data_IF_924654386042
#
_entry.id   IF_924654386042
#
_cell.length_a   1.000
_cell.length_b   1.000
_cell.length_c   1.000
_cell.angle_alpha   90.00
_cell.angle_beta   90.00
_cell.angle_gamma   90.00
#
_symmetry.space_group_name_H-M   'P 1'
#
loop_
_entity.id
_entity.type
_entity.pdbx_description
1 polymer ?
#
# COMPACT_ATOMS: atom_id res chain seq x y z
N UNK A 1 -1.99 9.17 -24.19
CA UNK A 1 -0.73 9.75 -23.82
C UNK A 1 -0.22 9.29 -22.15
N UNK A 2 0.86 8.64 -21.97
CA UNK A 2 1.78 8.61 -20.94
C UNK A 2 2.67 9.55 -20.99
N UNK A 3 2.60 10.51 -19.91
CA UNK A 3 3.66 11.76 -20.07
C UNK A 3 4.48 10.71 -18.66
N UNK A 4 6.15 11.24 -19.62
CA UNK A 4 7.35 10.43 -19.10
C UNK A 4 7.06 10.65 -17.16
N UNK A 5 7.43 9.26 -16.39
CA UNK A 5 7.38 9.91 -15.02
C UNK A 5 8.17 10.76 -14.01
N UNK A 6 9.02 11.20 -15.34
CA UNK A 6 10.03 12.36 -14.76
C UNK A 6 10.15 13.71 -15.40
N UNK A 7 9.98 14.46 -14.98
CA UNK A 7 10.01 15.69 -15.49
C UNK A 7 11.51 16.44 -15.32
N UNK A 8 11.95 17.04 -15.97
CA UNK A 8 13.51 17.54 -16.06
C UNK A 8 13.51 18.61 -14.56
N UNK A 9 14.96 18.47 -13.85
CA UNK A 9 15.07 20.22 -13.12
C UNK A 9 14.84 20.88 -13.15
N UNK A 10 15.36 21.41 -14.92
CA UNK A 10 14.92 22.55 -15.52
C UNK A 10 13.51 22.94 -15.95
N UNK A 11 12.47 22.05 -15.93
CA UNK A 11 11.62 21.84 -16.33
C UNK A 11 10.72 22.51 -15.09
N UNK A 12 11.17 21.65 -13.67
CA UNK A 12 10.73 21.54 -12.24
C UNK A 12 10.59 23.53 -12.00
N UNK A 13 11.93 24.21 -11.77
CA UNK A 13 12.23 25.00 -11.62
C UNK A 13 11.39 26.00 -12.61
N UNK A 14 11.12 26.21 -13.79
CA UNK A 14 10.36 27.06 -14.45
C UNK A 14 9.10 27.14 -13.92
N UNK A 15 8.46 26.36 -13.35
CA UNK A 15 6.99 25.84 -13.57
C UNK A 15 6.80 26.02 -11.62
N UNK A 16 8.00 25.50 -10.94
CA UNK A 16 7.68 26.14 -9.55
C UNK A 16 8.00 27.78 -8.96
N UNK A 17 7.54 27.54 -8.04
CA UNK A 17 8.28 28.97 -7.15
C UNK A 17 9.88 28.49 -6.34
N UNK A 18 10.37 29.28 -5.99
CA UNK A 18 11.73 28.36 -5.48
C UNK A 18 11.43 27.45 -4.09
N UNK A 19 10.27 28.25 -3.25
CA UNK A 19 10.51 27.23 -2.19
C UNK A 19 9.51 25.95 -2.38
N UNK A 20 8.34 25.63 -3.42
CA UNK A 20 8.06 24.58 -3.74
C UNK A 20 8.91 23.67 -4.12
N UNK A 21 10.21 24.14 -5.65
CA UNK A 21 10.83 23.92 -5.79
C UNK A 21 11.68 23.29 -5.09
N UNK A 22 12.29 23.96 -4.05
CA UNK A 22 12.97 23.40 -3.02
C UNK A 22 12.61 21.82 -2.38
N UNK A 23 11.19 21.92 -1.76
CA UNK A 23 10.37 20.95 -1.74
C UNK A 23 10.54 19.79 -2.38
N UNK A 24 10.76 20.09 -3.73
CA UNK A 24 10.14 18.88 -4.63
C UNK A 24 11.87 18.24 -5.01
N UNK A 25 13.07 19.68 -4.93
CA UNK A 25 14.41 18.94 -5.21
C UNK A 25 15.27 17.99 -4.23
N UNK A 26 14.76 18.15 -2.55
CA UNK A 26 15.12 17.61 -2.25
C UNK A 26 14.54 15.67 -1.82
N UNK A 27 13.43 15.64 -2.68
CA UNK A 27 12.97 14.71 -3.29
C UNK A 27 13.80 13.34 -4.08
N UNK A 28 14.63 14.17 -4.59
CA UNK A 28 15.33 13.70 -6.12
C UNK A 28 16.77 12.80 -5.01
N UNK A 29 16.82 12.38 -6.13
CA UNK A 29 18.69 11.54 -6.24
C UNK A 29 18.68 12.69 -6.35
N UNK A 30 20.15 12.06 -5.78
CA UNK A 30 20.54 11.26 -4.38
C UNK A 30 20.09 11.97 -2.96
N UNK A 31 19.64 13.59 -3.09
CA UNK A 31 19.51 13.81 -1.49
C UNK A 31 18.33 13.20 -0.85
N UNK A 32 17.44 12.59 -1.34
CA UNK A 32 16.46 11.87 -0.72
C UNK A 32 16.64 10.55 0.23
N UNK A 33 18.36 10.30 0.13
CA UNK A 33 18.29 9.03 1.27
C UNK A 33 19.00 9.85 1.76
N UNK A 34 19.48 11.19 2.32
CA UNK A 34 19.90 12.25 3.53
C UNK A 34 18.57 12.38 4.36
N UNK A 35 17.33 11.90 3.90
CA UNK A 35 15.95 12.26 4.48
C UNK A 35 15.80 10.81 5.57
N UNK A 36 15.69 10.82 7.12
CA UNK A 36 15.19 10.51 8.07
C UNK A 36 13.69 10.08 7.83
N UNK A 37 13.42 9.10 8.38
CA UNK A 37 11.62 8.80 7.74
C UNK A 37 10.50 9.46 8.82
N UNK A 38 11.17 10.36 9.59
CA UNK A 38 10.16 11.61 9.76
C UNK A 38 10.29 12.47 8.88
N UNK A 39 11.64 12.84 8.18
CA UNK A 39 11.79 13.72 7.59
C UNK A 39 10.75 13.37 5.98
N UNK A 40 11.22 12.03 5.54
CA UNK A 40 10.25 11.83 4.35
C UNK A 40 8.49 11.49 4.64
N UNK A 41 8.02 11.23 5.95
CA UNK A 41 6.99 11.58 6.00
C UNK A 41 6.38 13.01 5.89
N UNK A 42 6.74 14.05 6.85
CA UNK A 42 6.80 15.18 6.96
C UNK A 42 7.17 16.16 5.11
N UNK A 43 7.74 15.49 4.83
CA UNK A 43 7.80 15.97 2.77
C UNK A 43 6.88 15.24 2.14
N UNK A 44 5.60 14.11 2.50
CA UNK A 44 5.07 13.56 1.60
C UNK A 44 3.66 14.56 2.38
N UNK A 45 3.36 14.84 3.73
CA UNK A 45 2.50 15.83 4.17
C UNK A 45 2.29 16.99 3.07
N UNK A 46 3.66 18.00 3.07
CA UNK A 46 3.89 19.35 2.77
C UNK A 46 3.55 19.04 1.03
N UNK A 47 3.84 17.93 0.27
CA UNK A 47 3.66 17.62 -0.99
C UNK A 47 1.87 16.93 -1.38
N UNK A 48 2.01 16.57 -0.55
CA UNK A 48 0.43 16.47 -0.64
C UNK A 48 -0.71 17.54 -0.90
N UNK A 49 -0.44 18.24 0.23
CA UNK A 49 -0.90 19.94 0.72
C UNK A 49 -0.88 20.67 -0.84
N UNK A 50 0.63 20.73 -1.14
CA UNK A 50 1.14 21.28 -2.76
C UNK A 50 0.00 20.96 -4.08
N UNK A 51 0.02 19.29 -3.67
CA UNK A 51 -0.70 19.10 -4.90
C UNK A 51 -2.06 19.10 -5.06
N UNK A 52 -2.90 18.89 -3.31
CA UNK A 52 -3.97 18.93 -3.35
C UNK A 52 -4.25 20.55 -3.71
N UNK A 53 -3.65 21.75 -3.06
CA UNK A 53 -3.92 22.77 -3.95
C UNK A 53 -4.29 23.17 -5.11
N UNK A 54 -3.16 22.84 -5.83
CA UNK A 54 -3.09 22.65 -7.20
C UNK A 54 -4.10 21.94 -8.11
N UNK A 55 -4.46 20.15 -7.58
CA UNK A 55 -5.73 19.64 -7.71
C UNK A 55 -6.72 20.75 -8.15
N UNK A 56 -7.06 21.14 -6.59
CA UNK A 56 -8.05 22.15 -6.68
C UNK A 56 -8.30 23.49 -8.18
N UNK A 57 -7.75 24.01 -7.90
CA UNK A 57 -7.64 24.85 -8.63
C UNK A 57 -7.30 24.09 -10.36
N UNK A 58 -7.03 23.45 -10.57
CA UNK A 58 -6.92 22.74 -11.72
C UNK A 58 -8.55 22.55 -11.88
N UNK A 59 -9.30 21.74 -11.08
CA UNK A 59 -10.96 21.15 -11.24
C UNK A 59 -11.77 23.04 -11.23
N UNK A 60 -11.43 23.47 -10.56
CA UNK A 60 -11.91 24.95 -10.84
C UNK A 60 -11.86 25.60 -12.11
N UNK A 61 -10.56 26.21 -12.50
CA UNK A 61 -10.33 26.45 -14.25
C UNK A 61 -11.27 25.27 -15.18
N UNK A 62 -11.25 24.23 -14.70
CA UNK A 62 -12.31 23.39 -15.61
C UNK A 62 -13.45 23.93 -15.81
N UNK A 63 -13.73 23.98 -14.75
CA UNK A 63 -15.40 24.46 -14.13
C UNK A 63 -15.96 25.48 -14.69
N UNK A 64 -14.44 26.47 -14.93
CA UNK A 64 -14.92 27.82 -15.18
C UNK A 64 -14.92 27.86 -16.70
N UNK A 65 -13.96 27.24 -17.36
CA UNK A 65 -14.10 26.83 -18.91
C UNK A 65 -15.17 26.23 -19.21
N UNK A 66 -15.98 25.59 -18.17
CA UNK A 66 -16.96 24.65 -18.62
C UNK A 66 -18.35 25.39 -18.23
N UNK A 67 -18.44 26.68 -17.89
CA UNK A 67 -19.67 27.74 -17.66
C UNK A 67 -20.28 27.52 -16.51
N UNK A 68 -19.56 26.19 -15.78
CA UNK A 68 -20.30 25.79 -14.53
C UNK A 68 -19.91 26.04 -13.17
N UNK A 69 -19.15 27.26 -13.30
CA UNK A 69 -18.23 27.51 -12.21
C UNK A 69 -18.18 29.88 -12.59
N UNK A 70 -18.60 30.63 -11.69
CA UNK A 70 -18.36 32.37 -11.65
C UNK A 70 -16.45 31.74 -11.66
N UNK A 71 -16.31 32.63 -12.69
CA UNK A 71 -14.71 33.26 -12.71
C UNK A 71 -14.40 33.55 -11.37
N UNK A 72 -13.87 33.32 -10.30
CA UNK A 72 -12.84 33.77 -9.49
C UNK A 72 -11.55 34.82 -9.74
N UNK A 73 -11.31 35.76 -10.17
CA UNK A 73 -10.33 36.92 -10.22
C UNK A 73 -9.89 37.10 -11.57
N UNK A 74 -9.58 38.12 -11.97
CA UNK A 74 -9.08 38.36 -12.97
C UNK A 74 -7.49 38.17 -13.74
N UNK A 75 -6.92 37.77 -12.64
CA UNK A 75 -5.01 37.17 -12.74
C UNK A 75 -4.89 35.91 -12.89
N UNK A 76 -4.86 34.90 -13.61
CA UNK A 76 -3.86 33.80 -14.07
C UNK A 76 -3.67 32.92 -13.45
N UNK A 77 -3.74 31.84 -13.92
CA UNK A 77 -3.40 31.54 -15.34
C UNK A 77 -5.01 31.27 -16.10
N UNK A 78 -5.19 31.76 -17.56
CA UNK A 78 -6.42 31.53 -17.99
C UNK A 78 -6.33 30.10 -18.20
N UNK A 79 -5.48 29.65 -18.18
CA UNK A 79 -6.09 27.83 -18.81
C UNK A 79 -5.70 26.52 -17.25
N UNK A 80 -6.40 25.66 -17.55
CA UNK A 80 -6.38 24.63 -16.24
C UNK A 80 -4.84 23.49 -16.90
N UNK A 81 -4.05 23.78 -17.84
CA UNK A 81 -3.25 23.41 -18.01
C UNK A 81 -2.06 23.61 -17.22
N UNK A 82 -1.43 24.98 -16.85
CA UNK A 82 -0.70 25.28 -15.68
C UNK A 82 -0.79 24.87 -14.40
N UNK A 83 -1.89 24.63 -13.95
CA UNK A 83 -2.02 24.01 -12.16
C UNK A 83 -2.37 22.41 -12.73
N UNK A 84 -2.60 21.67 -13.42
CA UNK A 84 -2.65 20.74 -13.91
C UNK A 84 -1.01 20.55 -14.05
N UNK A 85 0.17 20.85 -14.96
CA UNK A 85 1.15 20.22 -14.55
C UNK A 85 2.19 20.52 -13.20
N UNK A 86 1.87 21.50 -13.11
CA UNK A 86 2.25 21.82 -10.91
C UNK A 86 1.76 20.46 -10.27
N UNK A 87 0.15 19.86 -10.37
CA UNK A 87 0.20 18.78 -9.76
C UNK A 87 0.90 17.44 -10.53
N UNK A 88 1.23 17.85 -11.38
CA UNK A 88 1.79 16.76 -12.16
C UNK A 88 3.44 16.40 -11.09
N UNK A 89 4.28 17.57 -11.17
CA UNK A 89 5.37 17.24 -10.28
C UNK A 89 5.20 17.17 -9.20
N UNK A 90 4.34 17.42 -8.71
CA UNK A 90 4.22 17.15 -6.75
C UNK A 90 3.34 15.60 -6.57
N UNK A 91 3.01 14.80 -7.77
CA UNK A 91 2.82 13.83 -7.73
C UNK A 91 3.66 12.62 -8.02
N UNK A 92 4.48 13.39 -8.47
CA UNK A 92 5.58 12.64 -9.06
C UNK A 92 6.79 12.59 -8.11
N UNK A 93 6.99 14.14 -7.16
CA UNK A 93 7.48 13.90 -5.79
C UNK A 93 6.90 13.01 -4.72
N UNK A 94 5.45 12.51 -4.77
CA UNK A 94 4.70 11.89 -4.18
C UNK A 94 5.32 10.15 -4.04
N UNK A 95 5.65 9.82 -5.47
CA UNK A 95 5.77 8.76 -5.74
C UNK A 95 7.45 8.46 -5.73
N UNK A 96 8.19 9.41 -6.06
CA UNK A 96 9.78 9.17 -5.39
C UNK A 96 9.37 9.03 -3.93
N UNK A 97 9.16 9.84 -2.70
CA UNK A 97 8.89 9.82 -1.26
C UNK A 97 8.25 8.38 -1.05
N UNK A 98 6.76 8.20 -1.48
CA UNK A 98 6.55 6.70 -1.23
C UNK A 98 6.99 5.51 -1.17
N UNK A 99 8.16 5.49 -2.79
CA UNK A 99 9.21 4.77 -2.79
C UNK A 99 10.23 4.42 -1.77
N UNK A 100 10.81 5.74 -1.27
CA UNK A 100 11.58 5.52 -0.44
C UNK A 100 11.28 5.28 1.05
N UNK A 101 10.17 5.53 1.58
CA UNK A 101 9.34 5.22 2.55
C UNK A 101 9.14 3.65 2.65
N UNK A 102 8.90 2.75 1.14
CA UNK A 102 8.64 1.49 1.42
C UNK A 102 9.73 0.92 1.10
N UNK A 103 10.89 1.27 1.04
CA UNK A 103 12.36 0.99 1.19
C UNK A 103 12.73 0.75 2.12
N UNK A 104 12.46 1.78 2.97
CA UNK A 104 12.69 2.10 5.10
C UNK A 104 11.96 0.72 5.42
N UNK A 105 10.42 0.34 5.38
CA UNK A 105 10.17 -0.10 5.96
C UNK A 105 10.46 -1.84 5.57
N UNK A 106 10.47 -2.18 4.31
CA UNK A 106 11.33 -3.32 3.63
C UNK A 106 12.43 -3.56 4.32
N UNK A 107 13.34 -2.91 4.45
CA UNK A 107 14.65 -3.17 5.39
C UNK A 107 14.36 -3.62 7.16
N UNK A 108 13.75 -2.49 7.35
CA UNK A 108 12.83 -2.72 8.98
C UNK A 108 12.58 -4.13 8.83
N UNK A 109 11.64 -4.11 7.76
CA UNK A 109 10.79 -6.12 8.02
C UNK A 109 11.97 -6.91 7.93
N UNK A 110 12.88 -7.06 7.18
CA UNK A 110 13.96 -7.75 6.64
C UNK A 110 14.72 -8.11 7.66
N UNK A 111 15.32 -7.02 8.74
CA UNK A 111 15.80 -7.20 10.15
C UNK A 111 15.03 -7.82 11.12
N UNK A 112 13.85 -7.72 10.69
CA UNK A 112 12.86 -7.91 12.15
C UNK A 112 12.58 -9.59 11.78
N UNK A 113 12.84 -9.89 10.55
CA UNK A 113 12.34 -11.28 10.52
C UNK A 113 13.97 -12.08 10.32
N UNK A 114 14.85 -11.28 10.68
CA UNK A 114 16.11 -12.18 10.58
C UNK A 114 16.00 -12.59 12.15
N UNK A 115 16.17 -11.59 12.64
CA UNK A 115 15.90 -11.73 14.41
C UNK A 115 14.74 -12.87 15.07
N UNK A 116 13.69 -12.51 14.50
CA UNK A 116 12.51 -13.49 14.89
C UNK A 116 13.14 -14.37 14.03
N UNK A 117 13.72 -14.97 12.91
CA UNK A 117 14.54 -16.55 12.62
C UNK A 117 15.61 -17.24 13.63
N UNK A 118 15.98 -16.11 14.01
CA UNK A 118 17.15 -16.78 15.27
C UNK A 118 16.83 -16.61 16.23
N UNK A 119 15.92 -15.88 17.30
CA UNK A 119 15.17 -16.65 18.35
C UNK A 119 14.00 -17.79 18.26
N UNK A 120 13.45 -18.39 16.71
CA UNK A 120 13.42 -19.55 16.40
C UNK A 120 13.82 -20.90 16.39
N UNK A 121 14.86 -20.55 15.72
CA UNK A 121 16.09 -21.52 15.85
C UNK A 121 16.91 -21.60 17.38
N UNK A 122 16.92 -20.51 17.99
CA UNK A 122 17.45 -20.41 19.34
C UNK A 122 15.99 -21.73 20.19
N UNK A 123 15.12 -21.65 20.04
CA UNK A 123 14.05 -22.34 21.00
C UNK A 123 14.01 -23.17 20.52
N UNK A 124 14.33 -23.76 18.85
CA UNK A 124 14.20 -25.08 18.64
C UNK A 124 15.61 -25.77 18.98
N UNK A 125 16.64 -25.61 18.99
CA UNK A 125 17.85 -25.80 20.06
C UNK A 125 17.29 -26.03 21.47
N UNK A 126 17.05 -25.38 22.07
CA UNK A 126 16.63 -25.80 23.42
C UNK A 126 15.68 -26.72 23.69
N UNK A 127 14.67 -26.77 22.95
CA UNK A 127 13.66 -27.76 23.01
C UNK A 127 13.69 -28.73 22.36
N UNK A 128 15.22 -29.16 21.65
CA UNK A 128 15.49 -30.62 20.76
C UNK A 128 16.23 -31.23 22.19
N UNK A 129 16.34 -30.81 23.03
CA UNK A 129 16.80 -31.31 24.65
C UNK A 129 15.92 -31.93 25.65
N UNK A 130 14.52 -31.30 25.15
CA UNK A 130 13.27 -31.79 26.02
C UNK A 130 13.36 -33.24 26.40
N UNK A 131 14.13 -34.07 26.93
CA UNK A 131 14.12 -35.82 27.66
C UNK A 131 12.36 -35.79 27.83
N UNK A 132 11.32 -36.33 26.75
CA UNK A 132 10.23 -37.03 27.01
C UNK A 132 10.37 -38.11 27.97
N UNK A 133 9.69 -37.71 29.47
CA UNK A 133 9.59 -38.40 30.36
C UNK A 133 9.63 -39.75 30.16
N UNK A 134 10.71 -40.58 30.74
CA UNK A 134 10.98 -42.10 30.62
C UNK A 134 9.57 -42.86 30.21
N UNK A 135 9.39 -43.74 29.53
CA UNK A 135 8.20 -44.48 29.11
C UNK A 135 7.82 -45.36 30.15
N UNK A 136 7.29 -44.62 31.86
CA UNK A 136 6.94 -45.53 32.88
C UNK A 136 6.06 -46.52 32.00
N UNK A 137 5.68 -47.43 32.73
CA UNK A 137 4.82 -48.66 32.54
C UNK A 137 3.25 -48.34 33.18
N UNK A 138 2.85 -47.71 31.25
CA UNK A 138 1.69 -47.44 31.07
C UNK A 138 0.59 -49.09 31.19
N UNK A 139 -0.47 -49.06 32.23
CA UNK A 139 -0.89 -50.06 32.06
C UNK A 139 -1.48 -50.21 30.56
N UNK A 140 -1.94 -51.57 30.16
CA UNK A 140 -2.09 -52.36 28.87
C UNK A 140 -3.65 -52.46 28.07
N UNK A 141 -4.43 -51.66 29.02
CA UNK A 141 -5.81 -50.44 28.55
C UNK A 141 -5.36 -49.77 27.14
N UNK A 142 -5.44 -50.06 26.09
CA UNK A 142 -5.24 -49.16 25.55
C UNK A 142 -5.89 -47.33 24.81
N UNK A 143 -5.75 -46.78 24.59
CA UNK A 143 -6.30 -45.31 24.12
C UNK A 143 -7.10 -45.95 23.74
N UNK A 144 -8.43 -45.66 24.09
CA UNK A 144 -9.96 -45.25 23.68
C UNK A 144 -9.84 -44.27 22.52
N UNK A 145 -10.17 -44.61 21.42
CA UNK A 145 -10.20 -43.39 20.05
C UNK A 145 -11.15 -42.16 20.78
N UNK A 146 -10.76 -41.40 20.49
CA UNK A 146 -11.74 -39.66 21.11
C UNK A 146 -12.38 -39.97 19.35
N UNK A 147 -13.15 -40.28 18.82
CA UNK A 147 -13.83 -40.13 17.20
C UNK A 147 -14.39 -38.59 17.59
N UNK A 148 -14.05 -37.91 17.23
CA UNK A 148 -14.18 -36.41 16.20
C UNK A 148 -15.60 -36.04 15.75
N UNK A 149 -16.18 -35.46 16.48
CA UNK A 149 -17.29 -35.36 16.28
C UNK A 149 -17.75 -34.27 15.78
N UNK A 150 -16.83 -33.48 15.28
CA UNK A 150 -17.10 -31.95 14.44
C UNK A 150 -16.95 -32.47 13.07
N UNK A 151 -16.58 -33.57 12.72
CA UNK A 151 -16.68 -34.08 11.00
C UNK A 151 -17.71 -35.18 10.35
N UNK A 152 -19.04 -34.47 10.65
CA UNK A 152 -20.37 -35.08 10.04
C UNK A 152 -21.34 -33.91 9.72
N UNK A 153 -20.71 -33.00 8.53
CA UNK A 153 -21.94 -32.04 7.81
C UNK A 153 -21.60 -33.20 6.30
N UNK A 154 -22.38 -34.42 6.80
CA UNK A 154 -22.78 -34.83 5.50
C UNK A 154 -23.76 -34.40 5.12
N UNK A 155 -23.90 -32.96 3.81
CA UNK A 155 -25.25 -33.21 2.64
C UNK A 155 -25.90 -34.25 1.93
N UNK A 156 -27.17 -34.49 2.77
CA UNK A 156 -27.82 -35.66 2.12
C UNK A 156 -27.48 -35.75 0.48
N UNK A 157 -27.48 -37.24 0.29
CA UNK A 157 -27.16 -37.27 -1.09
C UNK A 157 -28.24 -36.59 -2.17
N UNK A 158 -29.38 -36.42 -1.84
CA UNK A 158 -30.33 -35.81 -2.63
C UNK A 158 -30.46 -34.33 -2.98
N UNK A 159 -29.55 -33.91 -1.89
CA UNK A 159 -28.99 -32.15 -1.83
C UNK A 159 -27.87 -31.88 -2.38
N UNK A 160 -26.90 -32.64 -2.91
CA UNK A 160 -25.71 -32.31 -3.59
C UNK A 160 -25.60 -31.69 -4.31
N UNK A 161 -26.43 -32.43 -5.66
CA UNK A 161 -26.87 -31.18 -6.63
C UNK A 161 -27.19 -29.95 -6.12
N UNK A 162 -28.00 -29.43 -5.56
CA UNK A 162 -28.50 -28.64 -5.43
C UNK A 162 -27.46 -27.32 -4.62
N UNK A 163 -26.70 -27.90 -3.37
CA UNK A 163 -25.86 -27.05 -3.17
C UNK A 163 -24.50 -26.82 -4.34
N UNK A 164 -24.30 -27.57 -4.95
CA UNK A 164 -23.42 -27.56 -5.80
C UNK A 164 -23.90 -26.59 -6.87
N UNK A 165 -24.90 -26.39 -7.60
CA UNK A 165 -25.59 -25.32 -8.10
C UNK A 165 -25.62 -24.10 -7.28
N UNK A 166 -26.06 -24.06 -6.56
CA UNK A 166 -25.73 -22.87 -5.66
C UNK A 166 -24.65 -22.09 -5.48
N UNK A 167 -23.93 -22.92 -5.21
CA UNK A 167 -22.15 -22.85 -4.94
C UNK A 167 -21.41 -21.92 -6.55
N UNK A 168 -22.06 -22.93 -6.99
CA UNK A 168 -21.42 -22.68 -8.49
C UNK A 168 -21.97 -20.73 -8.86
N UNK A 169 -23.53 -20.95 -9.28
CA UNK A 169 -24.40 -19.93 -8.98
C UNK A 169 -23.58 -18.65 -8.17
N UNK A 170 -23.16 -18.72 -7.09
CA UNK A 170 -23.01 -17.59 -5.86
C UNK A 170 -21.09 -17.36 -6.59
N UNK A 171 -20.70 -18.07 -6.89
CA UNK A 171 -19.08 -17.82 -7.42
C UNK A 171 -19.31 -16.77 -8.66
N UNK A 172 -19.79 -17.50 -9.54
CA UNK A 172 -20.28 -16.43 -10.60
C UNK A 172 -20.54 -15.09 -10.23
N UNK A 173 -21.67 -15.21 -10.20
CA UNK A 173 -21.89 -14.09 -8.96
C UNK A 173 -21.02 -12.80 -8.85
N UNK A 174 -19.87 -13.53 -7.67
CA UNK A 174 -18.58 -12.98 -6.95
C UNK A 174 -17.30 -12.84 -8.17
N UNK A 175 -17.67 -13.32 -9.26
CA UNK A 175 -16.63 -13.29 -10.03
C UNK A 175 -16.76 -12.06 -11.13
N UNK A 176 -17.99 -12.08 -11.54
CA UNK A 176 -18.95 -10.58 -12.20
C UNK A 176 -18.73 -9.33 -11.39
N UNK A 177 -18.44 -9.58 -10.15
CA UNK A 177 -18.38 -8.41 -9.42
C UNK A 177 -16.92 -8.11 -9.41
N UNK A 178 -15.62 -9.06 -9.46
CA UNK A 178 -14.35 -8.51 -9.24
C UNK A 178 -13.85 -8.17 -11.16
N UNK A 179 -14.53 -8.35 -11.87
CA UNK A 179 -14.09 -7.91 -13.32
C UNK A 179 -14.77 -6.35 -13.33
#
# INVERSE_FOLDING_TARGET
MEEPMSTSLKSERSVLNHEEYQAVLATHHPDIYGLDGKGLHAARVRLRDLRDKERTLARQKRREKRGKAEARGGSFPGTADQPQRRKQIFAAAIKRVNKELDRLNKLEAREANIDAAHRALALKRANKFVHHPSSDKTPDEGMNPINNRRRRTKVPPDQIGSVSQRTKAAQARRDARGA
#
